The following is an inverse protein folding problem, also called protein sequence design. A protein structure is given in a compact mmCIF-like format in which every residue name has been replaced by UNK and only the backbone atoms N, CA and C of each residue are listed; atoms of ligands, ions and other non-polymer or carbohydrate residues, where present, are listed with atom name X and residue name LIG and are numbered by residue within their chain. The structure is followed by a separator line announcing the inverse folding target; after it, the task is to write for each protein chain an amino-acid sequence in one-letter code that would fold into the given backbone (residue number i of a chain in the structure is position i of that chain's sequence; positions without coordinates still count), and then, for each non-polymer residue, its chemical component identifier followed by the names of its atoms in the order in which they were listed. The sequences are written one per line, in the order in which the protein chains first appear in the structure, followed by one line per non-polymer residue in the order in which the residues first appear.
data_IF_764100161466
#
_entry.id   IF_764100161466
#
_cell.length_a   1.000
_cell.length_b   1.000
_cell.length_c   1.000
_cell.angle_alpha   90.00
_cell.angle_beta   90.00
_cell.angle_gamma   90.00
#
_symmetry.space_group_name_H-M   'P 1'
#
loop_
_entity.id
_entity.type
_entity.pdbx_description
1 polymer ?
#
# COMPACT_ATOMS: atom_id res chain seq x y z
N UNK A 1 -11.48 3.50 1.00
CA UNK A 1 -10.55 2.69 0.39
C UNK A 1 -9.71 1.99 1.69
N UNK A 2 -9.10 0.69 1.47
CA UNK A 2 -8.16 -0.20 2.15
C UNK A 2 -6.50 0.67 2.23
N UNK A 3 -6.39 0.89 3.18
CA UNK A 3 -4.67 1.05 2.93
C UNK A 3 -4.01 -0.05 2.92
N UNK A 4 -3.30 0.40 1.85
CA UNK A 4 -2.65 -1.11 1.15
C UNK A 4 -1.50 -1.62 2.25
N UNK A 5 -0.97 -1.01 3.49
CA UNK A 5 -0.22 -1.34 4.17
C UNK A 5 -0.51 -2.13 5.64
N UNK A 6 -1.44 -1.19 6.10
CA UNK A 6 -1.86 -1.86 7.73
C UNK A 6 -3.31 -2.66 7.02
N UNK A 7 -4.30 -3.04 6.18
CA UNK A 7 -5.19 -3.45 5.96
C UNK A 7 -6.72 -2.83 6.35
N UNK A 8 -6.28 -1.80 7.38
CA UNK A 8 -7.40 -1.29 7.83
C UNK A 8 -8.20 -0.35 6.80
N UNK A 9 -9.63 -0.08 6.58
CA UNK A 9 -10.50 0.19 6.22
C UNK A 9 -10.91 2.08 6.20
N UNK A 10 -11.36 1.62 7.90
CA UNK A 10 -11.72 3.00 8.63
C UNK A 10 -10.51 4.30 8.69
N UNK A 11 -10.29 5.23 9.19
CA UNK A 11 -10.08 6.34 9.28
C UNK A 11 -8.54 6.81 8.42
N UNK A 12 -9.02 7.57 6.78
CA UNK A 12 -8.13 8.38 6.39
C UNK A 12 -8.24 9.70 6.15
N UNK A 13 -7.31 10.43 5.92
CA UNK A 13 -7.89 12.01 5.68
C UNK A 13 -7.38 11.60 4.25
N UNK A 14 -7.83 12.69 3.08
CA UNK A 14 -7.70 12.40 1.84
C UNK A 14 -7.95 13.70 1.78
N UNK A 15 -6.75 14.26 0.26
CA UNK A 15 -6.70 15.08 -0.89
C UNK A 15 -7.23 14.96 -2.01
N UNK A 16 -7.79 15.63 -2.95
CA UNK A 16 -8.69 15.84 -4.06
C UNK A 16 -7.49 16.97 -4.58
N UNK A 17 -6.70 16.36 -5.55
CA UNK A 17 -6.17 17.32 -6.78
C UNK A 17 -6.32 17.22 -8.15
N UNK A 18 -7.23 18.27 -8.48
CA UNK A 18 -7.27 18.14 -10.00
C UNK A 18 -6.96 19.77 -10.74
N UNK A 19 -6.36 19.37 -12.05
CA UNK A 19 -5.78 20.23 -12.33
C UNK A 19 -5.10 19.76 -14.08
N UNK A 20 -5.51 20.37 -14.91
CA UNK A 20 -5.40 20.31 -16.43
C UNK A 20 -5.44 19.33 -16.96
N UNK A 21 -6.33 18.21 -15.88
CA UNK A 21 -6.24 17.07 -17.28
C UNK A 21 -5.39 15.76 -16.35
N UNK A 22 -4.96 16.22 -15.11
CA UNK A 22 -4.82 15.50 -14.02
C UNK A 22 -5.56 15.43 -12.85
N UNK A 23 -6.04 13.90 -12.46
CA UNK A 23 -7.23 13.59 -11.41
C UNK A 23 -6.28 13.16 -10.10
N UNK A 24 -6.19 12.76 -8.98
CA UNK A 24 -5.16 12.16 -8.58
C UNK A 24 -5.36 12.62 -6.73
N UNK A 25 -5.67 11.66 -6.33
CA UNK A 25 -6.23 11.14 -5.03
C UNK A 25 -4.87 11.01 -3.71
N UNK A 26 -4.34 11.71 -2.99
CA UNK A 26 -3.55 12.05 -2.22
C UNK A 26 -4.58 11.26 -0.67
N UNK A 27 -3.82 10.00 0.14
CA UNK A 27 -4.57 9.02 0.94
C UNK A 27 -3.68 9.43 2.20
N UNK A 28 -3.80 10.05 3.27
CA UNK A 28 -2.69 8.80 4.78
C UNK A 28 -4.05 8.38 5.42
N UNK A 29 -3.02 7.43 6.00
CA UNK A 29 -4.24 6.53 6.76
C UNK A 29 -3.51 7.24 8.58
N UNK A 30 -4.75 7.16 9.03
CA UNK A 30 -4.24 7.80 10.54
C UNK A 30 -4.34 6.61 11.61
N UNK A 31 -3.85 5.25 10.86
CA UNK A 31 -3.72 4.67 11.99
C UNK A 31 -2.05 3.95 11.99
N UNK A 32 -1.59 4.23 10.76
CA UNK A 32 0.10 3.51 10.49
C UNK A 32 0.88 4.55 10.21
N UNK A 33 0.06 5.85 9.63
CA UNK A 33 0.57 6.82 9.12
C UNK A 33 1.21 6.93 7.56
N UNK A 34 0.81 5.43 6.86
CA UNK A 34 1.18 4.99 5.50
C UNK A 34 0.31 6.50 4.80
N UNK A 35 1.06 6.87 3.77
CA UNK A 35 0.74 7.35 2.56
C UNK A 35 0.92 7.16 1.18
N UNK A 36 -0.33 6.91 0.71
CA UNK A 36 -0.36 6.55 -0.85
C UNK A 36 -0.97 7.85 -1.76
N UNK A 37 -0.72 7.87 -3.09
CA UNK A 37 -1.70 8.29 -4.15
C UNK A 37 -2.15 7.33 -5.22
N UNK A 38 -3.55 7.66 -5.43
CA UNK A 38 -4.23 6.90 -6.58
C UNK A 38 -4.81 7.99 -7.57
N UNK A 39 -3.87 7.22 -8.74
CA UNK A 39 -4.06 8.03 -10.27
C UNK A 39 -4.63 7.11 -10.92
N UNK A 40 -5.75 7.15 -11.73
CA UNK A 40 -6.14 6.79 -12.52
C UNK A 40 -6.51 4.72 -12.32
N UNK A 41 -7.21 4.26 -11.22
CA UNK A 41 -6.69 3.60 -10.19
C UNK A 41 -5.56 2.86 -10.04
N UNK A 42 -4.35 3.10 -9.96
CA UNK A 42 -3.14 2.60 -9.91
C UNK A 42 -3.05 3.46 -8.59
N UNK A 43 -2.39 2.57 -7.80
CA UNK A 43 -2.27 2.88 -6.02
C UNK A 43 -0.49 2.89 -6.22
N UNK A 44 -0.10 4.07 -5.46
CA UNK A 44 1.67 3.88 -5.54
C UNK A 44 1.79 4.65 -3.94
N UNK A 45 2.55 4.08 -3.54
CA UNK A 45 2.99 4.51 -2.05
C UNK A 45 3.73 5.35 -1.86
N UNK A 46 3.60 6.61 -1.26
CA UNK A 46 4.65 7.77 -1.40
C UNK A 46 5.37 7.67 0.07
N UNK A 47 4.66 6.97 0.99
CA UNK A 47 5.59 6.66 2.32
C UNK A 47 4.84 5.19 2.79
N UNK A 48 5.28 4.80 3.16
CA UNK A 48 5.39 3.25 3.66
C UNK A 48 5.93 3.39 5.01
N UNK A 49 4.96 3.23 5.97
CA UNK A 49 5.00 3.57 7.72
C UNK A 49 5.80 2.14 8.31
N UNK A 50 5.56 1.19 7.62
CA UNK A 50 5.90 -0.32 8.28
C UNK A 50 7.41 -0.38 7.24
N UNK A 51 7.83 0.11 6.28
CA UNK A 51 9.26 -0.08 5.61
C UNK A 51 10.12 -0.04 6.95
N UNK A 52 11.13 -1.17 6.43
CA UNK A 52 12.17 -1.48 7.45
C UNK A 52 11.45 -2.03 8.99
N UNK A 53 10.62 -1.99 9.27
CA UNK A 53 10.12 -2.53 10.11
C UNK A 53 9.93 -4.38 10.46
N UNK A 54 9.78 -4.87 11.62
CA UNK A 54 9.48 -6.17 11.64
C UNK A 54 8.15 -6.73 10.84
N UNK A 55 7.43 -5.78 10.88
CA UNK A 55 6.21 -5.77 9.77
C UNK A 55 5.90 -5.50 9.26
N UNK A 56 7.31 -5.47 8.25
CA UNK A 56 7.50 -5.30 6.63
C UNK A 56 6.86 -6.81 6.25
N UNK A 57 6.10 -6.70 4.89
CA UNK A 57 5.73 -7.50 4.48
C UNK A 57 6.98 -7.79 3.12
N UNK A 58 8.14 -8.45 3.89
CA UNK A 58 8.79 -9.03 2.54
C UNK A 58 8.47 -10.34 1.82
N UNK A 59 7.30 -10.46 0.88
CA UNK A 59 7.27 -11.54 0.05
C UNK A 59 8.85 -11.92 -0.66
N UNK A 60 9.43 -12.98 -0.28
CA UNK A 60 10.45 -13.47 -0.93
C UNK A 60 9.61 -14.17 -2.59
N UNK A 61 10.41 -13.99 -3.45
CA UNK A 61 9.44 -14.86 -4.51
C UNK A 61 9.94 -16.03 -4.44
N UNK A 62 9.31 -17.04 -4.32
CA UNK A 62 9.08 -18.35 -3.68
C UNK A 62 8.54 -19.01 -5.18
N UNK A 63 9.80 -20.34 -5.20
CA UNK A 63 9.84 -20.46 -7.01
C UNK A 63 8.99 -21.95 -6.34
N UNK A 64 7.74 -21.73 -7.51
CA UNK A 64 6.47 -22.47 -7.05
C UNK A 64 7.09 -24.68 -6.80
N UNK A 65 8.36 -24.96 -6.96
CA UNK A 65 8.88 -26.68 -7.13
C UNK A 65 9.45 -26.74 -5.44
N UNK A 66 9.87 -25.94 -4.62
CA UNK A 66 10.62 -26.30 -3.35
C UNK A 66 9.72 -27.23 -2.25
N UNK A 67 8.16 -27.19 -2.51
CA UNK A 67 7.67 -28.06 -1.40
C UNK A 67 7.45 -29.59 -2.38
N UNK A 68 7.84 -30.13 -3.35
CA UNK A 68 8.19 -31.36 -3.61
C UNK A 68 8.61 -32.19 -2.54
N UNK A 69 7.60 -33.02 -2.26
CA UNK A 69 7.54 -33.80 -0.45
C UNK A 69 9.30 -34.45 -0.33
N UNK A 70 8.93 -34.38 0.55
CA UNK A 70 9.67 -35.85 1.27
C UNK A 70 8.99 -36.80 1.11
N UNK A 71 8.66 -37.51 0.43
CA UNK A 71 9.36 -39.15 0.19
C UNK A 71 9.62 -40.22 -0.62
#
# INVERSE_FOLDING_TARGET
MKCPVCKNSENHSEIDVRSNGFDEKIIACDICDTIWSVNHGANEIVKDAQAHSFLEATSESVEGNDYAWST
#
